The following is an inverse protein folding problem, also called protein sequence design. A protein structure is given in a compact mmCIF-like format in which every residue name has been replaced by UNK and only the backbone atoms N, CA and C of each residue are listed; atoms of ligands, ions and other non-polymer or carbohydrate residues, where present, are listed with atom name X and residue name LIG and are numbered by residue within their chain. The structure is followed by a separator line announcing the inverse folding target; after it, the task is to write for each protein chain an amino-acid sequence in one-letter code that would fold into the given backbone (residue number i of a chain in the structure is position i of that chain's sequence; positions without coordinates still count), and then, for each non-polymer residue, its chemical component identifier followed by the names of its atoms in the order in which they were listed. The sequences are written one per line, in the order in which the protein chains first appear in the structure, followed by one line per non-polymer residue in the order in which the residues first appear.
data_IF_505382793536
#
_entry.id   IF_505382793536
#
_cell.length_a   1.000
_cell.length_b   1.000
_cell.length_c   1.000
_cell.angle_alpha   90.00
_cell.angle_beta   90.00
_cell.angle_gamma   90.00
#
_symmetry.space_group_name_H-M   'P 1'
#
loop_
_entity.id
_entity.type
_entity.pdbx_description
1 polymer ?
#
# COMPACT_ATOMS: atom_id res chain seq x y z
N UNK A 1 21.62 31.62 -0.19
CA UNK A 1 21.91 30.55 -0.02
C UNK A 1 21.44 29.77 1.02
N UNK A 2 20.08 28.63 0.94
CA UNK A 2 19.19 28.93 1.26
C UNK A 2 19.90 27.70 2.42
N UNK A 3 19.51 27.66 3.71
CA UNK A 3 20.19 27.19 5.11
C UNK A 3 19.01 25.27 4.88
N UNK A 4 19.87 24.67 4.68
CA UNK A 4 18.83 23.25 4.95
C UNK A 4 18.94 22.57 6.10
N UNK A 5 17.75 22.90 6.77
CA UNK A 5 17.48 22.54 7.94
C UNK A 5 17.50 20.96 8.04
N UNK A 6 18.63 20.41 8.48
CA UNK A 6 18.10 19.01 8.59
C UNK A 6 17.15 18.36 9.47
N UNK A 7 16.47 17.61 9.27
CA UNK A 7 14.84 17.00 9.66
C UNK A 7 15.19 16.26 11.24
N UNK A 8 14.68 16.29 12.30
CA UNK A 8 14.95 15.27 13.01
C UNK A 8 13.86 14.49 12.76
N UNK A 9 14.09 12.91 13.67
CA UNK A 9 12.95 11.78 13.45
C UNK A 9 11.42 12.24 14.08
N UNK A 10 11.84 13.04 15.01
CA UNK A 10 10.56 13.29 15.57
C UNK A 10 9.92 14.44 14.62
N UNK A 11 10.43 15.29 13.81
CA UNK A 11 9.71 16.42 12.70
C UNK A 11 9.20 15.72 11.72
N UNK A 12 9.84 14.32 11.69
CA UNK A 12 9.50 13.36 10.17
C UNK A 12 8.36 12.81 10.69
N UNK A 13 8.31 12.05 12.06
CA UNK A 13 7.43 11.31 12.63
C UNK A 13 5.44 12.50 12.55
N UNK A 14 6.21 13.50 13.90
CA UNK A 14 5.13 14.22 13.22
C UNK A 14 4.11 14.98 11.43
N UNK A 15 5.16 14.79 10.76
CA UNK A 15 4.56 15.49 9.51
C UNK A 15 4.19 14.36 9.09
N UNK A 16 4.12 13.15 9.18
CA UNK A 16 3.78 12.04 8.71
C UNK A 16 2.41 11.90 9.78
N UNK A 17 2.13 12.11 10.71
CA UNK A 17 1.32 11.82 11.97
C UNK A 17 0.08 12.93 11.28
N UNK A 18 0.80 13.67 11.08
CA UNK A 18 -0.32 14.73 10.48
C UNK A 18 -1.23 14.36 9.65
N UNK A 19 -0.54 14.10 8.08
CA UNK A 19 -0.61 13.54 6.77
C UNK A 19 -2.07 12.95 7.02
N UNK A 20 -1.61 11.43 8.04
CA UNK A 20 -2.13 10.65 8.33
C UNK A 20 -3.70 11.08 8.86
N UNK A 21 -3.55 12.19 9.92
CA UNK A 21 -5.01 12.45 10.44
C UNK A 21 -5.36 13.78 9.83
N UNK A 22 -4.95 14.48 9.08
CA UNK A 22 -5.63 15.28 8.11
C UNK A 22 -6.23 15.54 6.49
N UNK A 23 -4.83 14.71 6.21
CA UNK A 23 -4.57 14.67 4.61
C UNK A 23 -4.56 13.31 4.51
N UNK A 24 -5.52 12.35 4.09
CA UNK A 24 -5.32 10.53 4.06
C UNK A 24 -5.24 10.38 2.51
N UNK A 25 -4.77 11.72 0.99
CA UNK A 25 -4.37 11.17 -0.03
C UNK A 25 -3.30 11.75 0.26
N UNK A 26 -2.67 12.22 0.60
CA UNK A 26 -1.49 12.51 0.96
C UNK A 26 -0.45 11.71 1.71
N UNK A 27 -1.12 11.38 2.59
CA UNK A 27 -0.47 10.42 3.11
C UNK A 27 -0.22 8.44 2.07
N UNK A 28 -1.56 8.62 1.32
CA UNK A 28 -1.28 7.38 0.68
C UNK A 28 -0.04 7.94 -0.42
N UNK A 29 0.14 9.11 -1.09
CA UNK A 29 1.25 9.42 -2.13
C UNK A 29 2.53 9.60 -1.58
N UNK A 30 2.51 9.78 0.29
CA UNK A 30 3.72 9.52 0.54
C UNK A 30 3.98 7.69 0.71
N UNK A 31 3.14 7.28 1.26
CA UNK A 31 3.67 5.49 0.99
C UNK A 31 3.79 5.02 -0.32
N UNK A 32 3.62 5.79 -1.16
CA UNK A 32 3.85 5.62 -3.10
C UNK A 32 4.90 5.71 -3.04
N UNK A 33 5.60 7.34 -2.50
CA UNK A 33 6.85 7.23 -3.03
C UNK A 33 7.79 6.71 -2.22
N UNK A 34 7.52 6.52 -0.99
CA UNK A 34 8.55 5.70 0.00
C UNK A 34 8.35 3.92 0.35
N UNK A 35 7.32 3.22 -0.24
CA UNK A 35 7.27 1.95 -0.62
C UNK A 35 7.53 1.72 -1.59
N UNK A 36 8.88 0.86 -2.04
CA UNK A 36 9.64 0.27 -3.46
C UNK A 36 9.20 -0.93 -3.06
N UNK A 37 8.36 -1.67 -3.61
CA UNK A 37 8.23 -3.12 -3.41
C UNK A 37 8.90 -4.12 -4.83
N UNK A 38 9.65 -3.19 -5.60
CA UNK A 38 10.25 -3.92 -6.45
C UNK A 38 12.02 -4.08 -5.87
N UNK A 39 12.48 -3.52 -4.56
CA UNK A 39 13.27 -3.22 -3.24
C UNK A 39 12.70 -4.42 -2.07
N UNK A 40 11.49 -4.26 -2.06
CA UNK A 40 11.20 -5.50 -0.78
C UNK A 40 10.65 -7.07 -1.47
N UNK A 41 10.36 -6.77 -2.08
CA UNK A 41 9.78 -8.46 -2.49
C UNK A 41 10.68 -9.16 -3.35
N UNK A 42 11.55 -10.30 -2.83
CA UNK A 42 12.37 -11.30 -3.59
C UNK A 42 11.69 -11.11 -5.26
N UNK A 43 12.88 -11.35 -6.28
CA UNK A 43 12.55 -12.12 -7.40
C UNK A 43 12.29 -13.61 -7.16
N UNK A 44 12.41 -14.27 -6.35
CA UNK A 44 11.81 -15.66 -6.44
C UNK A 44 10.84 -15.78 -6.11
N UNK A 45 10.32 -14.78 -4.82
CA UNK A 45 9.02 -14.94 -4.67
C UNK A 45 7.83 -14.21 -5.81
N UNK A 46 8.08 -13.06 -6.32
CA UNK A 46 7.79 -12.69 -7.84
C UNK A 46 7.20 -14.55 -8.98
N UNK A 47 8.72 -14.85 -9.21
CA UNK A 47 8.82 -16.01 -9.53
C UNK A 47 8.29 -16.81 -9.11
N UNK A 48 8.03 -17.19 -8.32
CA UNK A 48 6.97 -18.38 -7.49
C UNK A 48 5.40 -18.17 -7.87
N UNK A 49 5.27 -17.15 -7.01
CA UNK A 49 3.94 -16.34 -7.57
C UNK A 49 3.61 -16.06 -8.85
N UNK A 50 4.70 -16.19 -10.24
CA UNK A 50 4.16 -16.45 -11.91
C UNK A 50 4.33 -17.55 -12.07
N UNK A 51 4.76 -18.60 -11.53
CA UNK A 51 4.07 -20.26 -11.97
C UNK A 51 3.25 -20.59 -11.87
N UNK A 52 3.32 -21.63 -13.12
CA UNK A 52 2.20 -22.32 -13.49
C UNK A 52 1.44 -23.10 -12.58
N UNK A 53 0.01 -22.77 -11.88
CA UNK A 53 -0.87 -23.28 -11.13
C UNK A 53 -1.89 -24.34 -11.45
N UNK A 54 -2.47 -24.06 -13.21
CA UNK A 54 -3.75 -24.51 -13.51
C UNK A 54 -4.16 -23.82 -13.39
N UNK A 55 -4.63 -23.33 -12.85
CA UNK A 55 -5.85 -21.28 -12.75
C UNK A 55 -4.91 -20.72 -13.22
N UNK A 56 -6.16 -19.89 -14.07
CA UNK A 56 -5.35 -18.37 -13.84
C UNK A 56 -5.50 -17.39 -12.94
N UNK A 57 -4.52 -16.61 -12.71
CA UNK A 57 -4.62 -15.47 -11.65
C UNK A 57 -5.75 -14.27 -11.80
N UNK A 58 -6.55 -14.15 -10.98
CA UNK A 58 -7.15 -13.14 -11.51
C UNK A 58 -6.53 -11.66 -10.85
N UNK A 59 -6.00 -11.42 -9.73
CA UNK A 59 -5.48 -10.56 -9.27
C UNK A 59 -4.01 -10.86 -9.08
N UNK A 60 -3.44 -9.43 -10.17
CA UNK A 60 -2.13 -9.27 -9.66
C UNK A 60 -1.04 -8.92 -8.30
N UNK A 61 0.27 -9.72 -8.33
CA UNK A 61 1.22 -9.60 -6.81
C UNK A 61 1.03 -8.51 -6.06
N UNK A 62 1.03 -7.42 -7.17
CA UNK A 62 1.74 -5.91 -6.17
C UNK A 62 0.80 -5.19 -5.84
N UNK A 63 -0.42 -5.30 -6.53
CA UNK A 63 -1.79 -4.55 -6.22
C UNK A 63 -2.12 -5.74 -4.49
N UNK A 64 -2.31 -7.08 -4.42
CA UNK A 64 -2.35 -8.06 -2.97
C UNK A 64 -1.76 -7.59 -2.33
N UNK A 65 0.20 -7.33 -2.81
CA UNK A 65 1.11 -6.93 -1.46
C UNK A 65 0.55 -5.61 -0.81
N UNK A 66 0.34 -4.51 -1.75
CA UNK A 66 -0.11 -3.01 -1.15
C UNK A 66 -1.25 -2.99 -0.45
N UNK A 67 -2.17 -3.92 -0.63
CA UNK A 67 -3.94 -3.86 0.38
C UNK A 67 -2.99 -4.23 1.44
N UNK A 68 -2.59 -5.77 1.82
CA UNK A 68 -1.71 -6.41 2.52
C UNK A 68 -1.17 -5.10 3.81
N UNK A 69 -0.11 -4.62 2.94
CA UNK A 69 0.58 -2.99 4.25
C UNK A 69 -0.51 -2.30 4.54
N UNK A 70 -1.56 -1.54 3.50
CA UNK A 70 -2.70 -0.76 3.79
C UNK A 70 -3.03 -1.35 5.39
N UNK A 71 -3.69 -3.07 4.55
CA UNK A 71 -4.60 -3.75 5.89
C UNK A 71 -3.24 -3.79 7.27
N UNK A 72 -2.31 -3.34 7.40
CA UNK A 72 -1.20 -3.13 8.42
C UNK A 72 -1.29 -2.18 8.91
N UNK A 73 -0.98 -1.02 8.59
CA UNK A 73 -0.75 0.43 8.63
C UNK A 73 -2.13 0.50 9.20
N UNK A 74 -2.99 0.58 8.42
CA UNK A 74 -4.21 1.04 9.34
C UNK A 74 -5.17 0.22 10.33
N UNK A 75 -3.77 -1.19 10.59
CA UNK A 75 -4.73 -1.87 11.52
C UNK A 75 -6.15 -2.19 11.26
N UNK A 76 -6.24 -2.47 10.10
CA UNK A 76 -7.34 -3.16 9.56
C UNK A 76 -7.83 -4.92 10.13
N UNK A 77 -8.19 -5.22 11.02
CA UNK A 77 -8.48 -6.41 11.84
C UNK A 77 -8.90 -7.18 10.99
N UNK A 78 -9.43 -7.13 9.80
CA UNK A 78 -9.82 -8.55 9.15
C UNK A 78 -9.73 -8.39 7.35
N UNK A 79 -9.77 -9.41 6.82
CA UNK A 79 -9.95 -9.15 5.43
C UNK A 79 -11.10 -8.78 5.07
N UNK A 80 -11.77 -8.92 5.22
CA UNK A 80 -13.59 -8.74 5.51
C UNK A 80 -13.91 -6.96 5.02
N UNK A 81 -13.08 -6.56 6.40
CA UNK A 81 -13.26 -5.04 6.27
C UNK A 81 -12.32 -4.29 5.68
N UNK A 82 -11.13 -5.10 5.26
CA UNK A 82 -10.51 -4.68 3.80
C UNK A 82 -10.62 -4.86 2.51
N UNK A 83 -11.75 -5.76 2.22
CA UNK A 83 -12.44 -5.89 0.84
C UNK A 83 -13.92 -5.04 0.85
N UNK A 84 -13.91 -4.37 2.31
CA UNK A 84 -15.49 -3.35 2.36
C UNK A 84 -14.80 -2.16 1.77
N UNK A 85 -13.56 -1.68 2.43
CA UNK A 85 -12.60 -0.53 2.46
C UNK A 85 -12.16 -0.42 0.65
N UNK A 86 -11.86 -1.24 -0.13
CA UNK A 86 -11.48 -1.57 -1.19
C UNK A 86 -12.47 -1.28 -2.16
N UNK A 87 -13.76 -1.93 -1.98
CA UNK A 87 -15.22 -1.81 -2.13
C UNK A 87 -15.62 -0.34 -2.67
N UNK A 88 -15.45 0.29 -1.22
CA UNK A 88 -16.45 1.75 -0.87
C UNK A 88 -15.04 2.87 -1.15
N UNK A 89 -13.52 2.68 -1.35
CA UNK A 89 -12.98 4.02 -1.40
C UNK A 89 -12.54 3.57 -2.25
N UNK A 90 -12.62 4.73 -3.60
CA UNK A 90 -11.62 4.64 -5.44
C UNK A 90 -10.78 4.76 -4.86
N UNK A 91 -9.93 5.78 -3.67
CA UNK A 91 -8.88 6.18 -3.59
C UNK A 91 -7.83 4.60 -3.44
N UNK A 92 -8.09 4.11 -2.20
CA UNK A 92 -7.67 2.65 -1.80
C UNK A 92 -7.76 2.12 -3.08
N UNK A 93 -8.47 1.49 -4.10
CA UNK A 93 -8.63 0.82 -4.93
C UNK A 93 -7.03 0.85 -6.05
N UNK A 94 -7.33 2.60 -6.36
CA UNK A 94 -6.34 3.48 -6.90
C UNK A 94 -5.15 3.41 -6.69
N UNK A 95 -4.56 3.54 -5.45
CA UNK A 95 -3.35 3.22 -4.37
C UNK A 95 -2.97 1.62 -5.06
N UNK A 96 -3.32 0.75 -4.65
CA UNK A 96 -2.92 -0.64 -4.87
C UNK A 96 -3.25 -0.94 -6.21
N UNK A 97 -4.14 -0.65 -7.28
CA UNK A 97 -3.67 -1.01 -8.64
C UNK A 97 -4.64 -1.70 -8.49
N UNK A 98 -5.86 -2.00 -7.80
CA UNK A 98 -7.10 -2.69 -8.53
C UNK A 98 -7.78 -2.37 -9.36
N UNK A 99 -8.16 -2.66 -10.60
CA UNK A 99 -9.21 -2.76 -11.54
C UNK A 99 -10.66 -3.72 -11.02
N UNK A 100 -10.26 -4.95 -10.36
CA UNK A 100 -11.53 -5.46 -9.89
C UNK A 100 -11.06 -5.55 -8.23
N UNK A 101 -11.91 -5.41 -7.66
CA UNK A 101 -11.80 -5.79 -5.69
C UNK A 101 -11.97 -7.40 -5.72
N UNK A 102 -10.73 -7.91 -4.90
CA UNK A 102 -11.11 -9.40 -4.44
C UNK A 102 -12.18 -9.59 -3.57
N UNK A 103 -12.44 -10.84 -4.22
CA UNK A 103 -13.72 -11.76 -3.36
C UNK A 103 -12.86 -12.15 -1.84
N UNK A 104 -14.07 -12.36 -0.97
CA UNK A 104 -13.83 -13.21 0.40
C UNK A 104 -13.85 -14.49 0.20
#
# INVERSE_FOLDING_TARGET
MIPYKQLTLAEVFEDCQNKFDNDKYQFLSLLDQTINLDEIVPVSFVTHFHASTGRPRKHPLYPMIKALLIQRIFSIPTDTLLIIFLKYSQELRDFCGFRVVPDA
#
